data_IF_335236558780
#
_entry.id   IF_335236558780
#
_cell.length_a   1.000
_cell.length_b   1.000
_cell.length_c   1.000
_cell.angle_alpha   90.00
_cell.angle_beta   90.00
_cell.angle_gamma   90.00
#
_symmetry.space_group_name_H-M   'P 1'
#
loop_
_entity.id
_entity.type
_entity.pdbx_description
1 polymer ?
#
# COMPACT_ATOMS: atom_id res chain seq x y z
N UNK A 1 15.58 -22.93 56.35
CA UNK A 1 16.15 -21.91 55.59
C UNK A 1 15.81 -22.17 53.67
N UNK A 2 14.78 -22.49 53.69
CA UNK A 2 14.50 -22.31 51.91
C UNK A 2 13.41 -22.11 52.13
N UNK A 3 13.15 -20.71 51.59
CA UNK A 3 11.95 -20.10 51.05
C UNK A 3 12.49 -18.55 50.47
N UNK A 4 13.38 -18.35 50.27
CA UNK A 4 13.72 -16.74 50.39
C UNK A 4 14.14 -16.55 48.58
N UNK A 5 14.73 -17.81 47.72
CA UNK A 5 14.91 -17.66 46.83
C UNK A 5 13.56 -17.64 45.29
N UNK A 6 12.43 -18.44 45.39
CA UNK A 6 11.43 -18.20 44.84
C UNK A 6 10.66 -17.27 44.90
N UNK A 7 10.50 -16.80 45.77
CA UNK A 7 9.93 -15.12 45.19
C UNK A 7 10.66 -13.78 44.64
N UNK A 8 11.85 -13.79 44.71
CA UNK A 8 12.78 -12.71 44.04
C UNK A 8 13.02 -13.03 42.49
N UNK A 9 12.49 -14.69 42.18
CA UNK A 9 12.56 -15.19 40.50
C UNK A 9 11.28 -14.54 39.98
N UNK A 10 10.24 -14.57 41.16
CA UNK A 10 9.00 -14.37 40.51
C UNK A 10 8.79 -13.01 40.62
N UNK A 11 9.28 -12.49 41.13
CA UNK A 11 9.33 -10.61 41.45
C UNK A 11 10.16 -10.75 39.70
N UNK A 12 11.24 -10.70 39.55
CA UNK A 12 12.09 -10.67 38.19
C UNK A 12 11.52 -10.96 37.01
N UNK A 13 10.58 -11.76 36.76
CA UNK A 13 9.63 -12.39 35.92
C UNK A 13 8.88 -11.81 35.69
N UNK A 14 7.77 -11.47 36.59
CA UNK A 14 6.78 -10.34 36.85
C UNK A 14 7.29 -8.90 36.53
N UNK A 15 8.41 -8.17 36.47
CA UNK A 15 8.83 -6.76 36.37
C UNK A 15 9.12 -6.87 34.80
N UNK A 16 10.02 -8.19 34.24
CA UNK A 16 10.42 -8.50 33.05
C UNK A 16 8.93 -8.51 31.69
N UNK A 17 7.91 -9.12 32.00
CA UNK A 17 6.75 -9.51 31.92
C UNK A 17 5.99 -7.83 31.75
N UNK A 18 6.68 -7.20 32.68
CA UNK A 18 5.80 -5.96 32.44
C UNK A 18 6.32 -5.11 31.58
N UNK A 19 7.63 -5.22 31.51
CA UNK A 19 8.24 -4.23 30.48
C UNK A 19 8.07 -4.47 28.91
N UNK A 20 7.69 -5.88 28.73
CA UNK A 20 7.68 -6.75 27.39
C UNK A 20 5.89 -6.48 27.06
N UNK A 21 5.01 -5.93 28.18
CA UNK A 21 4.09 -5.18 27.71
C UNK A 21 4.01 -3.56 27.45
N UNK A 22 4.57 -3.41 28.04
CA UNK A 22 5.11 -1.77 28.24
C UNK A 22 5.65 -1.15 26.57
N UNK A 23 6.23 -2.41 25.67
CA UNK A 23 6.32 -1.95 24.53
C UNK A 23 5.11 -1.70 23.31
N UNK A 24 4.23 -1.35 24.02
CA UNK A 24 3.25 -0.58 23.28
C UNK A 24 2.69 -1.37 21.58
N UNK A 25 2.54 -2.73 21.99
CA UNK A 25 2.67 -3.47 20.52
C UNK A 25 0.90 -3.41 19.76
N UNK A 26 0.55 -2.37 18.92
CA UNK A 26 -0.79 -2.46 18.98
C UNK A 26 -0.74 -3.09 17.56
N UNK A 27 -1.25 -4.10 17.45
CA UNK A 27 -1.73 -4.88 16.23
C UNK A 27 -2.60 -3.57 15.28
N UNK A 28 -2.35 -3.54 14.35
CA UNK A 28 -2.27 -2.55 13.12
C UNK A 28 -3.86 -2.79 12.88
N UNK A 29 -4.45 -1.73 13.68
CA UNK A 29 -6.13 -2.10 13.39
C UNK A 29 -6.88 -1.67 12.12
N UNK A 30 -7.90 -1.84 12.16
CA UNK A 30 -8.31 -2.29 10.87
C UNK A 30 -8.39 -0.44 10.26
N UNK A 31 -7.79 -0.45 8.82
CA UNK A 31 -7.58 0.95 8.45
C UNK A 31 -9.51 1.13 7.95
N UNK A 32 -9.91 2.15 8.96
CA UNK A 32 -11.23 2.71 9.00
C UNK A 32 -11.49 3.42 7.85
N UNK A 33 -11.85 3.20 6.43
CA UNK A 33 -12.27 4.27 5.64
C UNK A 33 -12.92 5.31 5.58
N UNK A 34 -13.20 6.40 5.50
CA UNK A 34 -14.31 7.10 5.87
C UNK A 34 -15.67 6.77 5.13
N UNK A 35 -15.86 5.77 4.39
CA UNK A 35 -16.76 5.55 3.24
C UNK A 35 -17.32 4.37 3.90
N UNK A 36 -18.91 4.27 4.29
CA UNK A 36 -19.76 2.65 4.19
C UNK A 36 -19.62 2.18 2.94
N UNK A 37 -19.58 2.53 1.91
CA UNK A 37 -19.51 1.55 0.84
C UNK A 37 -18.68 2.96 -0.28
N UNK A 38 -17.97 1.75 -1.24
CA UNK A 38 -16.83 1.69 -2.27
C UNK A 38 -17.16 1.20 -3.25
N UNK A 39 -17.08 2.00 -5.05
CA UNK A 39 -17.00 1.63 -5.69
C UNK A 39 -15.49 1.19 -6.44
N UNK A 40 -15.03 0.39 -6.67
CA UNK A 40 -13.13 0.14 -7.36
C UNK A 40 -13.55 -0.07 -8.65
N UNK A 41 -13.68 0.50 -9.68
CA UNK A 41 -13.82 0.06 -11.40
C UNK A 41 -12.31 -0.92 -11.31
N UNK A 42 -12.44 -1.51 -12.32
CA UNK A 42 -11.65 -2.41 -13.19
C UNK A 42 -11.55 -3.80 -12.50
N UNK A 43 -10.49 -4.43 -13.33
CA UNK A 43 -10.53 -6.09 -12.81
C UNK A 43 -8.72 -6.40 -12.79
N UNK A 44 -7.83 -5.38 -13.12
CA UNK A 44 -6.61 -5.60 -13.28
C UNK A 44 -5.82 -6.32 -12.16
N UNK A 45 -4.89 -7.11 -12.17
CA UNK A 45 -3.74 -7.23 -10.95
C UNK A 45 -4.31 -6.16 -9.80
N UNK A 46 -3.77 -4.92 -9.82
CA UNK A 46 -3.73 -3.97 -8.85
C UNK A 46 -4.92 -3.75 -8.37
N UNK A 47 -6.36 -3.71 -9.12
CA UNK A 47 -7.82 -3.61 -8.50
C UNK A 47 -7.82 -4.65 -8.14
N UNK A 48 -7.86 -5.80 -8.03
CA UNK A 48 -8.28 -7.21 -7.25
C UNK A 48 -7.51 -7.12 -6.31
N UNK A 49 -5.71 -7.00 -6.04
CA UNK A 49 -4.91 -6.90 -4.97
C UNK A 49 -6.04 -5.69 -3.76
N UNK A 50 -6.07 -4.26 -4.05
CA UNK A 50 -6.79 -3.44 -3.63
C UNK A 50 -7.90 -3.95 -2.80
N UNK A 51 -8.35 -4.60 -3.75
CA UNK A 51 -10.50 -4.96 -3.01
C UNK A 51 -10.33 -6.01 -2.47
N UNK A 52 -9.43 -6.93 -2.45
CA UNK A 52 -9.15 -8.13 -1.40
C UNK A 52 -8.59 -7.00 0.06
N UNK A 53 -7.76 -6.07 0.10
CA UNK A 53 -7.21 -5.61 1.12
C UNK A 53 -7.71 -4.84 1.95
N UNK A 54 -8.59 -3.76 0.67
CA UNK A 54 -9.86 -3.30 1.34
C UNK A 54 -10.83 -4.06 1.89
N UNK A 55 -11.69 -5.35 1.52
CA UNK A 55 -12.51 -6.19 2.20
C UNK A 55 -11.61 -6.90 3.39
N UNK A 56 -10.55 -7.17 3.50
CA UNK A 56 -9.81 -7.52 4.42
C UNK A 56 -9.50 -6.27 5.97
N UNK A 57 -9.27 -5.31 5.70
CA UNK A 57 -8.47 -4.73 6.36
C UNK A 57 -9.59 -3.17 7.15
N UNK A 58 -10.65 -3.29 6.20
CA UNK A 58 -11.71 -2.54 6.84
C UNK A 58 -13.58 -2.92 6.99
N UNK A 59 -14.19 -1.67 7.69
CA UNK A 59 -15.56 -2.23 7.30
C UNK A 59 -16.44 -1.72 6.37
N UNK A 60 -15.86 -1.14 5.35
CA UNK A 60 -16.25 -0.46 3.99
C UNK A 60 -16.72 -1.80 2.58
N UNK A 61 -18.16 -1.51 2.87
CA UNK A 61 -18.52 -2.35 1.83
C UNK A 61 -18.18 -2.19 0.49
N UNK A 62 -17.51 -3.19 -0.67
CA UNK A 62 -17.54 -2.99 -1.60
C UNK A 62 -18.85 -3.07 -2.65
N UNK A 63 -19.22 -2.37 -3.38
CA UNK A 63 -19.99 -2.55 -4.12
C UNK A 63 -19.75 -2.48 -5.84
N UNK A 64 -20.59 -3.26 -6.49
CA UNK A 64 -20.05 -3.47 -8.04
C UNK A 64 -20.81 -2.11 -8.88
N UNK A 65 -21.73 -1.93 -8.67
CA UNK A 65 -22.44 -0.65 -9.39
C UNK A 65 -22.07 0.56 -8.94
N UNK A 66 -21.26 2.02 -9.48
CA UNK A 66 -21.26 3.17 -8.94
C UNK A 66 -22.40 3.51 -8.37
N UNK A 67 -23.27 3.57 -8.71
CA UNK A 67 -24.60 4.69 -8.17
C UNK A 67 -25.29 3.90 -6.83
N UNK A 68 -24.52 2.81 -6.11
CA UNK A 68 -24.75 2.19 -4.88
C UNK A 68 -23.42 2.35 -4.05
N UNK A 69 -22.62 3.20 -4.39
CA UNK A 69 -21.91 3.74 -3.62
C UNK A 69 -21.38 5.08 -3.18
N UNK A 70 -21.36 5.43 -1.93
CA UNK A 70 -20.62 6.83 -1.20
C UNK A 70 -19.82 7.32 -1.57
N UNK A 71 -18.25 6.61 -2.36
CA UNK A 71 -17.35 6.74 -2.99
C UNK A 71 -17.20 6.14 -4.02
N UNK A 72 -16.56 6.86 -5.28
CA UNK A 72 -15.87 6.07 -6.70
C UNK A 72 -14.71 6.35 -6.33
N UNK A 73 -13.35 4.83 -6.71
CA UNK A 73 -12.11 5.62 -6.66
C UNK A 73 -11.88 5.33 -8.24
N UNK A 74 -11.67 6.40 -9.00
CA UNK A 74 -11.59 6.18 -10.15
C UNK A 74 -9.68 6.34 -10.53
N UNK A 75 -9.24 5.37 -11.16
CA UNK A 75 -7.92 5.20 -11.70
C UNK A 75 -7.86 6.31 -13.29
N UNK A 76 -6.97 7.30 -13.19
CA UNK A 76 -6.51 7.98 -14.17
C UNK A 76 -5.52 7.70 -14.94
N UNK A 77 -4.41 6.85 -14.66
CA UNK A 77 -3.22 6.42 -14.90
C UNK A 77 -2.70 5.29 -14.51
N UNK A 78 -2.18 4.19 -14.85
CA UNK A 78 -1.52 3.21 -14.84
C UNK A 78 -0.17 2.84 -15.31
N UNK A 79 0.84 2.99 -15.10
CA UNK A 79 2.35 3.34 -16.03
C UNK A 79 3.47 2.13 -14.96
N UNK A 80 4.09 0.98 -15.98
CA UNK A 80 5.17 0.01 -15.71
C UNK A 80 6.27 0.69 -16.24
N UNK A 81 7.54 0.83 -16.20
CA UNK A 81 8.65 1.08 -17.38
C UNK A 81 9.79 0.90 -16.75
N UNK A 82 10.67 0.59 -17.87
CA UNK A 82 11.89 0.70 -16.97
C UNK A 82 13.13 1.72 -18.12
N UNK A 83 13.96 2.55 -17.20
CA UNK A 83 15.19 3.24 -18.03
C UNK A 83 16.43 2.74 -17.56
N UNK A 84 17.08 2.84 -18.75
CA UNK A 84 18.40 2.72 -18.31
C UNK A 84 18.92 3.54 -17.36
N UNK A 85 19.54 3.08 -16.10
CA UNK A 85 20.35 4.09 -14.86
C UNK A 85 21.72 4.16 -15.59
N UNK A 86 22.67 3.17 -15.91
CA UNK A 86 23.47 3.28 -15.87
C UNK A 86 24.47 2.01 -16.86
N UNK A 87 25.78 2.55 -17.53
CA UNK A 87 26.97 1.34 -18.27
C UNK A 87 27.45 1.42 -17.32
N UNK A 88 28.11 -0.12 -18.00
CA UNK A 88 29.53 0.07 -17.95
C UNK A 88 30.45 0.45 -18.77
N UNK A 89 31.65 0.47 -18.44
CA UNK A 89 32.86 0.42 -18.59
C UNK A 89 32.97 0.07 -20.59
N UNK A 90 32.45 -0.92 -20.37
CA UNK A 90 32.06 -1.47 -21.84
C UNK A 90 31.14 -0.91 -22.62
N UNK A 91 30.33 -0.11 -22.54
CA UNK A 91 28.97 0.44 -23.27
C UNK A 91 27.99 -0.18 -23.19
N UNK A 92 27.81 -1.08 -22.35
CA UNK A 92 26.70 -1.87 -22.02
C UNK A 92 25.91 -1.38 -20.94
N UNK A 93 25.00 -1.84 -21.10
CA UNK A 93 23.58 -1.53 -19.68
C UNK A 93 23.91 -2.65 -18.55
N UNK A 94 24.57 -1.63 -17.05
CA UNK A 94 24.32 -2.07 -16.38
C UNK A 94 23.65 -2.23 -15.09
N UNK A 95 22.92 -1.54 -14.94
CA UNK A 95 21.50 -1.26 -14.22
C UNK A 95 20.37 -0.47 -14.85
N UNK A 96 19.13 -0.52 -14.48
CA UNK A 96 17.91 -0.29 -14.68
C UNK A 96 17.48 0.32 -13.46
N UNK A 97 16.50 1.30 -13.75
CA UNK A 97 15.68 1.55 -12.65
C UNK A 97 14.42 1.54 -13.22
N UNK A 98 13.74 1.06 -12.38
CA UNK A 98 12.25 0.29 -12.56
C UNK A 98 11.05 1.48 -12.20
N UNK A 99 10.17 1.67 -13.09
CA UNK A 99 9.10 3.11 -12.10
C UNK A 99 7.62 1.98 -12.50
N UNK A 100 7.09 2.42 -11.07
CA UNK A 100 5.24 2.43 -11.32
C UNK A 100 4.72 3.78 -10.55
N UNK A 101 3.80 4.27 -11.48
CA UNK A 101 3.00 5.07 -11.33
C UNK A 101 1.67 4.68 -11.43
N UNK A 102 0.77 5.08 -10.63
CA UNK A 102 -0.39 5.17 -10.67
C UNK A 102 -0.81 6.65 -9.92
N UNK A 103 -2.30 6.90 -11.05
CA UNK A 103 -2.65 8.21 -10.71
C UNK A 103 -4.12 7.64 -10.31
N UNK A 104 -4.97 8.80 -9.42
CA UNK A 104 -6.64 8.42 -9.26
C UNK A 104 -6.82 8.95 -8.20
N UNK A 105 -8.37 9.41 -8.27
CA UNK A 105 -9.36 10.17 -7.66
C UNK A 105 -10.29 9.64 -6.48
N UNK A 106 -10.94 9.94 -5.60
CA UNK A 106 -11.93 9.68 -5.39
C UNK A 106 -13.26 10.61 -5.16
N UNK A 107 -14.62 10.27 -5.82
CA UNK A 107 -15.27 10.88 -5.83
C UNK A 107 -16.51 10.42 -5.54
N UNK A 108 -18.08 11.07 -4.80
CA UNK A 108 -19.16 10.44 -4.99
C UNK A 108 -19.26 9.85 -6.14
N UNK A 109 -20.65 9.04 -6.54
CA UNK A 109 -21.51 8.76 -7.37
C UNK A 109 -21.75 9.05 -8.82
N UNK A 110 -21.78 10.72 -8.21
CA UNK A 110 -22.41 11.28 -9.17
C UNK A 110 -21.32 12.27 -9.67
N UNK A 111 -20.00 12.23 -9.53
CA UNK A 111 -18.82 12.68 -9.20
C UNK A 111 -18.70 14.62 -9.47
N UNK A 112 -19.56 14.65 -8.23
CA UNK A 112 -20.30 16.68 -7.99
C UNK A 112 -19.13 16.75 -6.16
N UNK A 113 -18.86 15.53 -5.68
CA UNK A 113 -17.81 15.58 -4.20
C UNK A 113 -16.95 15.30 -4.62
N UNK A 114 -15.59 15.78 -4.21
CA UNK A 114 -14.74 15.28 -4.21
C UNK A 114 -14.10 14.70 -2.90
N UNK A 115 -13.65 13.09 -2.59
CA UNK A 115 -13.32 13.07 -1.60
C UNK A 115 -11.69 13.43 -1.58
N UNK A 116 -11.08 12.65 -2.71
CA UNK A 116 -9.72 12.78 -3.15
C UNK A 116 -9.89 13.55 -4.34
N UNK A 117 -9.01 14.71 -4.23
CA UNK A 117 -8.37 15.40 -5.95
C UNK A 117 -7.24 14.28 -6.43
N UNK A 118 -7.24 14.06 -7.59
CA UNK A 118 -5.94 13.63 -8.33
C UNK A 118 -4.99 13.70 -7.94
N UNK A 119 -4.59 12.00 -7.61
CA UNK A 119 -3.27 11.97 -6.77
C UNK A 119 -2.48 11.05 -7.44
N UNK A 120 -1.28 11.26 -7.44
CA UNK A 120 -0.08 10.05 -7.93
C UNK A 120 0.55 9.46 -6.93
N UNK A 121 1.02 8.39 -7.09
CA UNK A 121 2.15 7.83 -6.66
C UNK A 121 3.30 7.44 -7.25
N UNK A 122 4.01 7.81 -7.03
CA UNK A 122 5.76 6.95 -8.26
C UNK A 122 6.46 6.02 -7.06
N UNK A 123 6.58 5.12 -7.31
CA UNK A 123 7.33 4.38 -6.74
C UNK A 123 8.56 3.97 -7.99
N UNK A 124 9.84 3.77 -7.40
CA UNK A 124 10.84 3.51 -8.06
C UNK A 124 11.60 2.30 -7.20
N UNK A 125 12.38 1.39 -7.97
CA UNK A 125 13.32 0.35 -7.59
C UNK A 125 14.82 0.75 -8.74
N UNK A 126 15.87 0.57 -7.77
CA UNK A 126 16.93 0.27 -8.99
C UNK A 126 17.34 -1.30 -9.06
N UNK A 127 17.69 -1.92 -10.35
CA UNK A 127 17.80 -3.16 -11.02
C UNK A 127 19.72 -3.36 -11.42
N UNK A 128 20.15 -4.35 -11.08
CA UNK A 128 21.53 -4.34 -11.63
C UNK A 128 21.05 -4.88 -12.44
N UNK A 129 21.80 -5.07 -13.72
CA UNK A 129 21.64 -5.86 -14.91
C UNK A 129 22.86 -6.56 -15.76
N UNK A 130 22.63 -7.68 -16.18
CA UNK A 130 23.84 -8.41 -16.64
C UNK A 130 23.49 -9.41 -17.64
N UNK A 131 24.19 -9.34 -18.86
CA UNK A 131 23.82 -9.83 -20.34
C UNK A 131 23.87 -11.20 -20.34
N UNK A 132 24.69 -11.75 -19.25
CA UNK A 132 24.98 -13.19 -19.24
C UNK A 132 24.46 -13.72 -18.21
N UNK A 133 22.95 -13.12 -17.90
CA UNK A 133 21.83 -13.57 -16.57
C UNK A 133 20.64 -13.21 -16.92
N UNK A 134 19.88 -12.97 -18.26
CA UNK A 134 19.21 -12.31 -18.73
C UNK A 134 17.51 -12.99 -17.84
N UNK A 135 17.27 -14.57 -18.26
CA UNK A 135 16.46 -14.80 -17.34
C UNK A 135 16.19 -14.87 -16.12
N UNK A 136 17.49 -15.06 -15.62
CA UNK A 136 17.27 -14.60 -13.93
C UNK A 136 17.19 -12.80 -13.34
N UNK A 137 17.60 -12.08 -14.26
CA UNK A 137 17.19 -10.87 -14.54
C UNK A 137 15.57 -10.45 -14.84
N UNK A 138 15.12 -10.95 -15.83
CA UNK A 138 13.89 -10.97 -16.34
C UNK A 138 13.03 -11.48 -14.85
N UNK A 139 13.23 -12.77 -14.55
CA UNK A 139 12.20 -13.08 -13.43
C UNK A 139 12.78 -12.26 -11.60
N UNK A 140 14.09 -11.39 -11.85
CA UNK A 140 13.64 -10.32 -10.60
C UNK A 140 12.91 -9.03 -10.88
N UNK A 141 12.83 -9.08 -12.25
CA UNK A 141 12.12 -7.71 -12.38
C UNK A 141 10.43 -7.81 -12.31
N UNK A 142 10.06 -9.06 -12.18
CA UNK A 142 8.88 -9.64 -12.06
C UNK A 142 8.58 -9.72 -10.75
N UNK A 143 9.25 -9.82 -9.78
CA UNK A 143 9.37 -9.77 -8.26
C UNK A 143 9.52 -8.49 -7.78
N UNK A 144 9.96 -7.40 -8.51
CA UNK A 144 10.48 -6.43 -8.13
C UNK A 144 9.24 -5.81 -7.97
N UNK A 145 8.45 -5.87 -9.65
CA UNK A 145 7.11 -4.91 -10.05
C UNK A 145 6.16 -5.84 -9.09
N UNK A 146 5.73 -6.91 -8.67
CA UNK A 146 4.96 -7.39 -7.72
C UNK A 146 5.11 -7.23 -6.47
N UNK A 147 6.75 -6.67 -5.63
CA UNK A 147 6.56 -5.86 -4.40
C UNK A 147 6.19 -4.38 -4.42
N UNK A 148 6.68 -3.61 -5.67
CA UNK A 148 6.09 -2.31 -5.98
C UNK A 148 4.40 -1.98 -6.00
N UNK A 149 3.82 -3.21 -6.52
CA UNK A 149 2.31 -3.67 -6.64
C UNK A 149 2.01 -3.61 -5.18
N UNK A 150 2.00 -4.51 -3.88
CA UNK A 150 1.75 -4.57 -3.12
C UNK A 150 2.13 -3.35 -2.47
N UNK A 151 3.68 -2.45 -2.55
CA UNK A 151 3.66 -1.53 -1.86
C UNK A 151 2.51 -0.29 -2.04
N UNK A 152 2.04 0.16 -3.91
CA UNK A 152 1.28 0.39 -4.21
C UNK A 152 -0.20 0.46 -3.77
N UNK A 153 -0.51 -0.42 -3.60
CA UNK A 153 -1.79 -1.10 -2.61
C UNK A 153 -1.83 -0.88 -1.31
N UNK A 154 -0.98 -0.53 -0.66
CA UNK A 154 -1.02 0.20 0.61
C UNK A 154 -0.74 1.45 0.74
N UNK A 155 -0.22 2.36 -0.19
CA UNK A 155 -0.44 3.94 -0.16
C UNK A 155 -1.43 4.61 -0.52
N UNK A 156 -2.08 3.37 -1.37
CA UNK A 156 -3.80 4.02 -2.07
C UNK A 156 -3.99 3.90 -0.77
N UNK A 157 -4.07 2.63 -0.06
CA UNK A 157 -4.78 2.71 1.24
C UNK A 157 -4.67 3.90 2.29
N UNK A 158 -3.91 4.00 2.29
CA UNK A 158 -3.22 5.03 3.67
C UNK A 158 -3.97 6.70 3.09
N UNK A 159 -3.62 6.88 1.49
CA UNK A 159 -4.24 7.69 0.99
C UNK A 159 -6.29 7.92 0.90
N UNK A 160 -7.03 6.78 1.09
CA UNK A 160 -8.28 6.44 0.99
C UNK A 160 -8.93 6.79 2.66
N UNK A 161 -7.37 6.30 3.72
CA UNK A 161 -7.99 6.60 5.16
C UNK A 161 -8.21 8.20 5.65
N UNK A 162 -7.29 9.18 4.73
CA UNK A 162 -6.59 10.18 4.71
C UNK A 162 -7.82 10.94 4.22
N UNK A 163 -8.60 10.15 2.97
CA UNK A 163 -9.20 11.21 2.57
C UNK A 163 -10.55 11.91 3.71
N UNK A 164 -11.10 13.02 2.70
CA UNK A 164 -12.27 13.60 3.35
C UNK A 164 -12.73 14.47 2.72
N UNK A 165 -14.50 14.86 2.58
CA UNK A 165 -15.14 15.73 1.81
C UNK A 165 -14.71 16.96 1.95
N UNK A 166 -14.29 17.29 0.23
CA UNK A 166 -13.51 18.47 0.04
C UNK A 166 -15.10 19.54 0.90
N UNK A 167 -14.71 20.64 1.44
CA UNK A 167 -15.54 21.61 1.84
C UNK A 167 -15.35 22.26 0.58
N UNK A 168 -16.56 22.39 -0.18
CA UNK A 168 -16.52 23.68 -1.58
C UNK A 168 -16.73 24.96 -0.71
N UNK A 169 -16.26 25.99 -0.32
CA UNK A 169 -16.66 27.21 0.06
C UNK A 169 -17.57 27.62 -0.72
N UNK A 170 -18.80 27.82 0.08
CA UNK A 170 -20.01 28.28 -0.53
C UNK A 170 -19.77 30.29 -0.81
N UNK A 171 -18.96 30.35 -1.68
CA UNK A 171 -18.95 31.75 -2.54
C UNK A 171 -20.49 32.05 -3.03
#
# INVERSE_FOLDING_TARGET
MWSFEGSSRAAFACVLAALLAACGFHLRGQAELPFESLHIPGNNPLVAELKRNVAAASRTRLVDKPGEAQAVLGFTEELRDKIILSFSSAGRVSEYKLRYRVGFRVTDAKGAQVYLPTSEILLTRDMAYSDAQVLAKEAEEALLFRDMQRDMVQQIIRRLVAAKPATVPIE
#
